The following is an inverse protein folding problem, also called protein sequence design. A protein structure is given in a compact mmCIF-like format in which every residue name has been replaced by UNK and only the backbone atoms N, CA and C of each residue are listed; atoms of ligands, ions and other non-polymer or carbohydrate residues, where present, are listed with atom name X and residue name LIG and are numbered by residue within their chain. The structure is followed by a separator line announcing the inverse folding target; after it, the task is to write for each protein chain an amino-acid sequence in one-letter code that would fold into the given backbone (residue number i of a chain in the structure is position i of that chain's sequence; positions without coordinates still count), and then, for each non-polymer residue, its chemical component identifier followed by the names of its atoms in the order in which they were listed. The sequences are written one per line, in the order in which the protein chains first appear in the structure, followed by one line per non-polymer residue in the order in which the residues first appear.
data_IF_468382491938
#
_entry.id   IF_468382491938
#
_cell.length_a   1.000
_cell.length_b   1.000
_cell.length_c   1.000
_cell.angle_alpha   90.00
_cell.angle_beta   90.00
_cell.angle_gamma   90.00
#
_symmetry.space_group_name_H-M   'P 1'
#
loop_
_entity.id
_entity.type
_entity.pdbx_description
1 polymer ?
#
# COMPACT_ATOMS: atom_id res chain seq x y z
N UNK A 1 -11.63 15.52 -4.02
CA UNK A 1 -11.25 14.19 -3.75
C UNK A 1 -10.10 14.22 -2.31
N UNK A 2 -10.09 13.57 -1.56
CA UNK A 2 -9.29 12.81 -0.39
C UNK A 2 -8.16 12.53 -0.97
N UNK A 3 -6.72 12.61 -0.14
CA UNK A 3 -5.73 11.74 -0.48
C UNK A 3 -5.87 10.29 -0.76
N UNK A 4 -4.70 9.83 -1.28
CA UNK A 4 -4.77 8.32 -1.68
C UNK A 4 -3.59 7.80 -0.65
N UNK A 5 -3.76 6.62 -0.55
CA UNK A 5 -3.37 5.69 0.55
C UNK A 5 -2.56 4.41 -0.40
N UNK A 6 -1.78 4.32 -0.85
CA UNK A 6 -0.90 3.35 -1.96
C UNK A 6 -1.15 2.26 -1.11
N UNK A 7 -1.44 1.02 -1.68
CA UNK A 7 -1.48 -0.46 -0.97
C UNK A 7 0.11 -0.90 -1.81
N UNK A 8 0.38 -1.98 -0.78
CA UNK A 8 1.64 -2.41 -1.53
C UNK A 8 2.31 -2.98 -2.67
N UNK A 9 1.15 -3.62 -3.14
CA UNK A 9 1.32 -4.53 -4.73
C UNK A 9 1.18 -3.25 -5.97
N UNK A 10 0.85 -2.05 -5.39
CA UNK A 10 0.84 -0.51 -6.27
C UNK A 10 2.11 -0.06 -6.50
N UNK A 11 2.78 0.03 -4.91
CA UNK A 11 4.17 0.55 -5.56
C UNK A 11 5.25 -0.87 -5.23
N UNK A 12 4.84 -2.06 -5.56
CA UNK A 12 5.91 -2.98 -5.97
C UNK A 12 5.95 -2.70 -7.52
N UNK A 13 4.61 -1.83 -8.45
CA UNK A 13 4.86 -1.68 -10.15
C UNK A 13 5.92 -0.76 -9.89
N UNK A 14 6.43 -0.03 -9.09
CA UNK A 14 7.55 0.71 -9.60
C UNK A 14 9.13 -0.09 -9.34
N UNK A 15 9.52 -0.95 -8.30
CA UNK A 15 10.21 -1.56 -7.95
C UNK A 15 11.27 -2.20 -9.19
N UNK A 16 12.41 -1.89 -9.13
CA UNK A 16 13.75 -2.27 -10.09
C UNK A 16 13.86 -3.38 -10.41
N UNK A 17 13.25 -4.77 -9.93
CA UNK A 17 12.73 -5.98 -10.17
C UNK A 17 11.99 -6.20 -10.91
N UNK A 18 10.62 -5.16 -11.10
CA UNK A 18 9.62 -5.22 -12.16
C UNK A 18 10.28 -4.83 -13.55
N UNK A 19 10.00 -5.94 -14.72
CA UNK A 19 10.24 -5.66 -15.71
C UNK A 19 9.11 -4.45 -16.63
N UNK A 20 7.82 -4.40 -16.09
CA UNK A 20 6.89 -3.41 -16.74
C UNK A 20 6.75 -2.25 -15.74
N UNK A 21 6.64 -1.08 -16.43
CA UNK A 21 6.63 -0.03 -15.63
C UNK A 21 5.54 1.12 -16.75
N UNK A 22 4.26 0.92 -15.90
CA UNK A 22 3.30 2.09 -16.39
C UNK A 22 3.11 3.06 -16.38
N UNK A 23 3.99 3.95 -17.27
CA UNK A 23 4.25 5.25 -17.85
C UNK A 23 2.97 6.44 -17.34
N UNK A 24 2.16 5.78 -17.76
CA UNK A 24 0.30 6.59 -17.35
C UNK A 24 0.34 6.63 -16.00
N UNK A 25 0.22 5.59 -15.77
CA UNK A 25 0.28 5.44 -13.87
C UNK A 25 0.97 6.28 -13.03
N UNK A 26 2.43 6.11 -13.98
CA UNK A 26 3.24 7.17 -12.99
C UNK A 26 3.53 8.52 -12.98
N UNK A 27 2.39 8.67 -14.51
CA UNK A 27 2.21 10.34 -14.45
C UNK A 27 1.09 10.81 -13.49
N UNK A 28 0.05 9.81 -13.69
CA UNK A 28 -1.12 9.98 -13.16
C UNK A 28 -0.54 10.66 -11.81
N UNK A 29 -0.04 9.77 -11.31
CA UNK A 29 0.64 9.46 -9.62
C UNK A 29 1.51 11.27 -9.29
N UNK A 30 2.37 10.80 -9.83
CA UNK A 30 2.75 12.01 -9.76
C UNK A 30 2.17 13.75 -9.54
N UNK A 31 0.88 13.59 -10.75
CA UNK A 31 -0.06 14.97 -10.79
C UNK A 31 -0.84 14.78 -9.47
N UNK A 32 -0.99 13.64 -8.86
CA UNK A 32 -1.77 13.53 -7.55
C UNK A 32 -0.80 13.95 -6.55
N UNK A 33 0.02 13.32 -6.46
CA UNK A 33 0.86 13.90 -5.20
C UNK A 33 1.29 15.36 -5.09
N UNK A 34 1.31 15.87 -6.10
CA UNK A 34 1.21 17.44 -6.31
C UNK A 34 -0.20 17.76 -5.58
N UNK A 35 -1.15 17.70 -6.02
CA UNK A 35 -3.03 18.38 -5.83
C UNK A 35 -3.30 17.70 -4.32
N UNK A 36 -3.27 16.59 -4.23
CA UNK A 36 -4.31 15.65 -3.12
C UNK A 36 -3.25 14.78 -2.03
N UNK A 37 -2.01 14.87 -2.52
CA UNK A 37 -1.45 13.87 -1.64
C UNK A 37 -1.53 12.87 -1.38
N UNK A 38 -0.36 11.72 -1.41
CA UNK A 38 0.10 10.69 -1.59
C UNK A 38 0.49 9.72 -0.70
N UNK A 39 -0.22 8.76 0.00
CA UNK A 39 0.94 8.56 1.56
C UNK A 39 1.26 6.88 1.25
N UNK A 40 2.03 6.17 1.81
CA UNK A 40 2.02 5.02 2.50
C UNK A 40 1.94 4.74 3.45
N UNK A 41 1.47 3.04 3.87
CA UNK A 41 1.46 3.18 5.53
C UNK A 41 2.83 2.23 5.69
N UNK A 42 2.70 1.99 7.20
CA UNK A 42 4.17 1.51 7.83
C UNK A 42 4.10 -0.18 7.40
N UNK A 43 2.90 -0.12 7.12
CA UNK A 43 2.94 -1.84 7.02
C UNK A 43 2.93 -1.89 5.39
N UNK A 44 2.66 -1.72 4.26
CA UNK A 44 3.81 -1.46 3.39
C UNK A 44 5.34 -1.31 3.25
N UNK A 45 5.81 -0.35 3.99
CA UNK A 45 6.81 -0.46 4.43
C UNK A 45 7.79 -2.32 4.97
N UNK A 46 6.97 -2.68 6.33
CA UNK A 46 6.83 -4.24 7.08
C UNK A 46 7.17 -5.23 5.95
N UNK A 47 6.24 -4.99 4.88
CA UNK A 47 6.02 -6.01 3.86
C UNK A 47 7.34 -5.74 3.06
N UNK A 48 7.61 -4.96 2.69
CA UNK A 48 8.86 -4.62 1.76
C UNK A 48 10.24 -5.06 2.29
N UNK A 49 10.64 -4.66 3.72
CA UNK A 49 11.59 -5.32 4.68
C UNK A 49 11.59 -6.75 4.70
N UNK A 50 9.94 -7.69 4.97
CA UNK A 50 9.96 -8.67 4.73
C UNK A 50 10.50 -9.96 3.44
N UNK A 51 9.77 -9.16 2.35
CA UNK A 51 10.25 -9.55 1.28
C UNK A 51 11.73 -9.29 0.87
N UNK A 52 12.34 -8.56 1.68
CA UNK A 52 14.10 -8.37 0.67
C UNK A 52 14.68 -8.95 2.47
N UNK A 53 13.97 -9.90 3.33
CA UNK A 53 14.59 -10.06 4.12
C UNK A 53 14.34 -11.47 3.64
N UNK A 54 13.45 -12.27 3.09
CA UNK A 54 12.74 -13.36 2.45
C UNK A 54 14.01 -14.15 1.18
N UNK A 55 13.99 -13.15 0.84
CA UNK A 55 15.21 -12.98 -0.72
C UNK A 55 16.52 -13.45 -0.33
N UNK A 56 17.05 -12.59 0.64
CA UNK A 56 18.58 -12.83 1.62
C UNK A 56 18.28 -14.16 2.32
N UNK A 57 17.70 -14.70 2.68
CA UNK A 57 17.35 -16.06 2.96
C UNK A 57 17.77 -17.01 2.37
N UNK A 58 17.00 -16.92 1.14
CA UNK A 58 17.00 -18.21 0.23
C UNK A 58 18.69 -17.84 -0.84
N UNK A 59 19.03 -16.84 -0.58
CA UNK A 59 20.53 -16.63 -1.23
C UNK A 59 20.70 -15.53 -2.81
N UNK A 60 18.76 -15.13 -2.48
CA UNK A 60 18.84 -14.44 -4.05
C UNK A 60 19.54 -12.86 -3.43
N UNK A 61 20.57 -12.57 -3.16
CA UNK A 61 21.15 -11.70 -2.23
C UNK A 61 21.50 -10.35 -3.50
N UNK A 62 21.61 -10.05 -4.45
CA UNK A 62 21.69 -9.40 -5.12
C UNK A 62 20.02 -8.54 -5.69
N UNK A 63 18.64 -9.19 -5.67
CA UNK A 63 17.58 -8.69 -5.30
C UNK A 63 17.42 -8.17 -4.65
N UNK A 64 17.81 -8.74 -3.24
CA UNK A 64 17.47 -8.50 -1.89
C UNK A 64 18.00 -6.49 -1.73
N UNK A 65 19.53 -6.57 -2.09
CA UNK A 65 19.89 -5.32 -2.16
C UNK A 65 19.38 -4.26 -2.91
N UNK A 66 18.50 -4.50 -4.48
CA UNK A 66 18.12 -4.04 -5.19
C UNK A 66 16.48 -3.40 -4.25
N UNK A 67 15.78 -4.23 -3.56
CA UNK A 67 14.71 -4.15 -2.79
C UNK A 67 15.32 -3.08 -1.57
N UNK A 68 16.14 -3.10 -1.19
CA UNK A 68 16.56 -2.31 0.49
C UNK A 68 17.26 -0.98 -0.39
N UNK A 69 17.76 -0.78 -1.63
CA UNK A 69 17.62 0.41 -2.84
C UNK A 69 16.31 1.54 -2.55
N UNK A 70 15.27 0.28 -2.89
CA UNK A 70 14.30 0.58 -3.53
C UNK A 70 13.50 1.44 -1.94
N UNK A 71 13.43 0.52 -1.14
CA UNK A 71 13.25 1.29 0.01
C UNK A 71 13.09 2.51 0.65
N UNK A 72 14.93 2.26 0.36
CA UNK A 72 15.42 3.87 0.83
C UNK A 72 14.77 5.16 0.22
N UNK A 73 14.91 4.97 -1.13
CA UNK A 73 14.29 6.02 -1.87
C UNK A 73 12.78 6.27 -1.86
N UNK A 74 12.11 5.19 -1.05
CA UNK A 74 10.40 5.42 -0.53
C UNK A 74 10.57 6.39 0.98
N UNK A 75 11.09 5.20 1.39
CA UNK A 75 11.73 6.43 2.94
C UNK A 75 11.69 7.83 2.74
N UNK A 76 12.38 7.88 2.05
CA UNK A 76 13.14 9.39 1.41
C UNK A 76 12.55 10.10 1.32
N UNK A 77 11.55 10.18 -0.46
CA UNK A 77 10.44 10.61 -1.15
C UNK A 77 9.22 10.72 -0.18
N UNK A 78 8.76 9.46 0.59
CA UNK A 78 7.68 9.64 1.36
C UNK A 78 7.73 10.18 2.64
N UNK A 79 9.02 10.31 3.36
CA UNK A 79 9.01 10.73 4.34
C UNK A 79 8.24 11.25 5.87
N UNK A 80 7.28 12.18 5.65
CA UNK A 80 6.14 12.49 6.78
C UNK A 80 5.04 11.97 5.83
N UNK A 81 4.80 11.37 4.78
CA UNK A 81 3.68 10.51 4.56
C UNK A 81 3.45 9.41 4.73
N UNK A 82 4.48 8.59 5.77
CA UNK A 82 4.32 7.68 5.97
C UNK A 82 3.84 7.32 7.23
N UNK A 83 2.06 6.67 7.22
CA UNK A 83 1.46 6.81 7.90
C UNK A 83 1.56 5.40 8.95
N UNK A 84 1.71 5.92 10.33
CA UNK A 84 1.79 4.92 11.14
C UNK A 84 0.88 4.20 11.42
N UNK A 85 0.72 2.70 11.88
CA UNK A 85 -0.73 1.96 12.67
C UNK A 85 -0.15 2.59 14.11
N UNK A 86 -1.20 3.56 14.14
CA UNK A 86 -1.41 3.99 15.56
C UNK A 86 -2.70 3.53 16.61
N UNK A 87 -2.86 4.11 17.85
CA UNK A 87 -3.70 3.10 18.03
C UNK A 87 -5.24 3.64 17.53
N UNK A 88 -5.50 4.77 17.39
CA UNK A 88 -6.78 4.71 16.72
C UNK A 88 -7.02 4.35 15.44
N UNK A 89 -5.66 3.85 14.57
CA UNK A 89 -5.73 2.84 12.88
C UNK A 89 -6.18 2.08 13.33
N UNK A 90 -5.60 1.21 14.87
CA UNK A 90 -5.88 -0.02 15.09
C UNK A 90 -6.81 -0.62 15.62
N UNK A 91 -8.22 0.65 16.40
CA UNK A 91 -9.20 0.25 16.23
C UNK A 91 -9.40 0.46 15.27
N UNK A 92 -9.94 1.23 14.07
CA UNK A 92 -10.34 1.13 13.05
C UNK A 92 -10.25 -0.42 12.26
N UNK A 93 -8.99 -1.01 12.50
CA UNK A 93 -8.33 -2.42 11.50
C UNK A 93 -9.21 -3.31 12.18
N UNK A 94 -8.93 -3.42 13.58
CA UNK A 94 -10.33 -4.46 14.23
C UNK A 94 -11.06 -4.25 14.29
N UNK A 95 -11.92 -3.18 13.69
CA UNK A 95 -13.47 -2.41 13.70
C UNK A 95 -13.79 -3.72 12.34
N UNK A 96 -13.32 -2.92 11.43
CA UNK A 96 -13.36 -3.47 9.45
C UNK A 96 -13.60 -4.59 9.20
N UNK A 97 -12.23 -5.40 10.12
CA UNK A 97 -11.94 -7.09 9.99
C UNK A 97 -12.86 -7.69 10.83
N UNK A 98 -13.48 -7.42 11.94
CA UNK A 98 -14.78 -7.90 12.08
C UNK A 98 -15.46 -8.03 11.46
N UNK A 99 -16.10 -7.04 10.81
CA UNK A 99 -16.97 -6.90 10.31
C UNK A 99 -17.11 -7.16 9.12
N UNK A 100 -15.65 -7.69 8.17
CA UNK A 100 -15.87 -8.51 7.50
C UNK A 100 -16.04 -9.70 7.57
N UNK A 101 -15.42 -10.68 8.32
CA UNK A 101 -15.60 -11.72 9.34
C UNK A 101 -16.99 -11.40 9.63
N UNK A 102 -17.67 -11.37 10.08
CA UNK A 102 -19.26 -11.11 10.33
C UNK A 102 -19.76 -11.79 9.00
N UNK A 103 -19.38 -10.79 7.81
CA UNK A 103 -19.84 -11.01 6.98
C UNK A 103 -19.24 -11.88 5.78
N UNK A 104 -18.87 -13.19 6.17
CA UNK A 104 -18.53 -13.87 5.60
C UNK A 104 -16.88 -14.27 4.98
N UNK A 105 -16.32 -12.88 4.94
CA UNK A 105 -15.06 -13.18 4.32
C UNK A 105 -13.91 -13.14 5.45
N UNK A 106 -12.67 -13.66 4.57
CA UNK A 106 -11.55 -13.79 5.43
C UNK A 106 -10.97 -13.28 5.18
N UNK A 107 -10.46 -11.95 5.71
CA UNK A 107 -9.25 -10.97 4.96
C UNK A 107 -8.09 -11.15 5.65
N UNK A 108 -7.01 -10.75 4.98
CA UNK A 108 -5.71 -11.22 5.69
C UNK A 108 -5.98 -9.42 6.96
N UNK A 109 -4.63 -9.77 7.81
CA UNK A 109 -4.64 -9.00 9.04
C UNK A 109 -3.97 -7.92 8.27
N UNK A 110 -3.10 -7.54 7.54
CA UNK A 110 -2.25 -6.54 7.01
C UNK A 110 -2.92 -6.20 5.88
N UNK A 111 -4.37 -6.42 5.06
CA UNK A 111 -5.19 -5.58 4.81
C UNK A 111 -5.83 -4.80 5.58
N UNK A 112 -6.57 -5.40 6.64
CA UNK A 112 -7.34 -5.08 7.66
C UNK A 112 -6.68 -3.75 8.02
N UNK A 113 -5.11 -3.72 8.53
CA UNK A 113 -4.35 -2.58 9.20
C UNK A 113 -3.98 -1.62 7.98
N UNK A 114 -4.31 -1.85 7.06
CA UNK A 114 -3.90 -0.63 5.88
C UNK A 114 -5.17 -0.06 5.31
N UNK A 115 -6.19 -0.59 5.64
CA UNK A 115 -7.81 -0.38 5.35
C UNK A 115 -7.98 0.65 6.77
N UNK A 116 -7.64 0.05 8.27
CA UNK A 116 -7.60 0.68 9.30
C UNK A 116 -7.13 2.47 9.42
N UNK A 117 -5.83 2.09 8.61
CA UNK A 117 -5.12 3.51 8.35
C UNK A 117 -5.89 4.32 7.48
N UNK A 118 -6.43 3.92 6.50
CA UNK A 118 -7.03 4.66 4.97
C UNK A 118 -8.38 5.42 6.30
N UNK A 119 -8.89 4.22 6.90
CA UNK A 119 -10.19 4.58 7.65
C UNK A 119 -10.09 6.00 8.68
N UNK A 120 -8.59 6.06 9.38
CA UNK A 120 -8.18 6.88 10.38
C UNK A 120 -8.28 8.14 9.69
N UNK A 121 -7.67 8.20 8.42
CA UNK A 121 -6.96 9.84 7.78
C UNK A 121 -8.44 10.11 7.11
N UNK A 122 -9.32 9.23 6.52
CA UNK A 122 -10.11 9.53 5.43
C UNK A 122 -9.75 9.31 4.33
N UNK A 123 -8.48 8.50 4.17
CA UNK A 123 -7.91 8.27 2.08
C UNK A 123 -8.42 7.18 1.93
N UNK A 124 -8.32 7.20 0.24
CA UNK A 124 -9.22 6.38 -0.81
C UNK A 124 -7.80 5.46 -0.86
N UNK A 125 -8.09 3.89 -0.92
CA UNK A 125 -6.74 3.19 -1.39
C UNK A 125 -6.97 2.79 -2.51
N UNK A 126 -6.07 3.04 -2.88
CA UNK A 126 -5.10 2.55 -4.72
C UNK A 126 -4.40 1.12 -4.77
N UNK A 127 -5.26 0.11 -4.97
CA UNK A 127 -4.59 -1.49 -4.85
C UNK A 127 -5.32 -2.10 -6.35
N UNK A 128 -4.27 -3.05 -6.69
CA UNK A 128 -4.29 -3.48 -7.51
C UNK A 128 -5.41 -4.93 -7.33
N UNK A 129 -5.79 -4.99 -5.66
CA UNK A 129 -6.38 -6.42 -5.61
C UNK A 129 -7.48 -5.97 -4.39
N UNK A 130 -8.28 -5.49 -5.54
CA UNK A 130 -9.63 -4.46 -5.25
C UNK A 130 -10.65 -5.46 -4.37
N UNK A 131 -10.92 -7.06 -5.05
CA UNK A 131 -11.46 -8.09 -3.54
C UNK A 131 -10.33 -8.21 -1.93
N UNK A 132 -9.83 -7.90 -2.34
CA UNK A 132 -9.31 -7.89 -0.83
C UNK A 132 -9.52 -6.75 0.02
N UNK A 133 -10.12 -6.02 -0.26
CA UNK A 133 -10.40 -4.56 0.48
C UNK A 133 -12.18 -4.20 0.33
N UNK A 134 -12.55 -5.37 -0.49
CA UNK A 134 -14.51 -5.20 -0.88
C UNK A 134 -14.73 -5.12 0.65
N UNK A 135 -14.66 -6.40 0.90
CA UNK A 135 -15.21 -6.45 2.44
C UNK A 135 -14.88 -5.59 3.65
N UNK A 136 -14.58 -4.69 3.65
CA UNK A 136 -13.40 -3.46 4.37
C UNK A 136 -15.07 -2.59 4.20
N UNK A 137 -15.44 -2.04 3.60
CA UNK A 137 -16.18 -0.78 3.27
C UNK A 137 -15.40 0.54 3.26
N UNK A 138 -14.26 0.13 2.41
CA UNK A 138 -13.74 1.53 2.68
C UNK A 138 -13.67 2.27 1.22
N UNK A 139 -13.40 3.68 0.80
CA UNK A 139 -13.23 4.38 -0.62
C UNK A 139 -11.85 3.18 -1.03
N UNK A 140 -12.28 2.52 -2.41
CA UNK A 140 -11.33 1.99 -3.42
C UNK A 140 -11.42 2.30 -4.09
N UNK A 141 -9.81 2.57 -5.09
CA UNK A 141 -9.72 2.52 -6.70
C UNK A 141 -8.83 1.84 -6.81
N UNK A 142 -8.24 1.34 -8.05
CA UNK A 142 -7.75 0.60 -9.03
C UNK A 142 -7.24 1.18 -9.91
N UNK A 143 -5.34 1.34 -10.14
CA UNK A 143 -4.88 1.64 -11.12
C UNK A 143 -5.07 1.48 -12.73
N UNK A 144 -5.65 0.49 -12.79
CA UNK A 144 -6.56 0.27 -13.81
C UNK A 144 -7.88 0.44 -14.63
N UNK A 145 -8.61 1.59 -13.68
CA UNK A 145 -9.65 2.55 -14.00
C UNK A 145 -8.86 3.91 -14.58
N UNK A 146 -7.81 4.21 -14.23
CA UNK A 146 -6.91 5.51 -14.31
C UNK A 146 -6.52 5.00 -15.85
N UNK A 147 -6.41 4.10 -16.01
CA UNK A 147 -5.76 3.91 -17.97
C UNK A 147 -6.31 4.17 -18.69
N UNK A 148 -6.33 4.57 -19.44
CA UNK A 148 -7.14 4.56 -20.89
C UNK A 148 -6.65 3.40 -21.45
#
# INVERSE_FOLDING_TARGET
VTGLLLDTNVISMFAPTKVVQNKAFADWLEERETHEGVFLSAVTIHEIVKGAELLRARGATAKAKLVDAFLQELMTHYEDRILALDAEAGVEAGRLEAKAVAAGSAPGAADAMIAGIASRHALTIVTLNLKHFQAFDVPLMSPEEILP
#
